data_IF_428373309505
#
_entry.id   IF_428373309505
#
_cell.length_a   1.000
_cell.length_b   1.000
_cell.length_c   1.000
_cell.angle_alpha   90.00
_cell.angle_beta   90.00
_cell.angle_gamma   90.00
#
_symmetry.space_group_name_H-M   'P 1'
#
loop_
_entity.id
_entity.type
_entity.pdbx_description
1 polymer ?
#
# COMPACT_ATOMS: atom_id res chain seq x y z
N UNK A 1 25.67 6.35 5.37
CA UNK A 1 25.14 6.22 4.47
C UNK A 1 23.72 6.70 4.03
N UNK A 2 23.26 7.82 3.56
CA UNK A 2 21.62 7.26 3.08
C UNK A 2 21.54 6.28 2.57
N UNK A 3 21.01 5.35 2.76
CA UNK A 3 20.16 4.19 1.92
C UNK A 3 19.00 5.15 1.41
N UNK A 4 19.55 5.43 -0.33
CA UNK A 4 18.09 5.27 -0.86
C UNK A 4 16.93 4.47 -1.17
N UNK A 5 15.92 4.90 -0.72
CA UNK A 5 14.70 3.79 -0.50
C UNK A 5 14.39 3.81 -2.28
N UNK A 6 14.53 2.51 -3.20
CA UNK A 6 13.40 2.70 -4.27
C UNK A 6 12.69 1.39 -4.36
N UNK A 7 12.54 0.48 -3.90
CA UNK A 7 11.85 -0.39 -3.81
C UNK A 7 11.34 -0.55 -2.56
N UNK A 8 10.09 -1.80 -2.51
CA UNK A 8 9.59 -2.18 -0.93
C UNK A 8 10.43 -3.00 -0.27
N UNK A 9 11.46 -3.98 -0.84
CA UNK A 9 12.58 -4.55 -0.56
C UNK A 9 13.54 -3.59 0.24
N UNK A 10 14.00 -2.52 -0.60
CA UNK A 10 14.58 -1.51 0.30
C UNK A 10 13.88 -0.57 1.77
N UNK A 11 13.01 -0.75 1.56
CA UNK A 11 12.01 -0.10 2.52
C UNK A 11 12.20 -1.00 3.74
N UNK A 12 11.63 -2.06 3.55
CA UNK A 12 11.58 -3.50 4.57
C UNK A 12 13.01 -3.25 5.20
N UNK A 13 14.38 -3.43 4.54
CA UNK A 13 15.22 -3.33 4.98
C UNK A 13 16.01 -2.35 6.15
N UNK A 14 15.44 -1.32 5.60
CA UNK A 14 15.38 -0.17 6.45
C UNK A 14 14.36 0.16 7.84
N UNK A 15 13.73 -0.89 7.55
CA UNK A 15 12.53 -0.46 9.11
C UNK A 15 13.00 -0.81 10.62
N UNK A 16 12.80 -0.90 11.46
CA UNK A 16 13.40 -1.28 12.74
C UNK A 16 13.45 -2.80 13.14
N UNK A 17 14.81 -3.15 13.47
CA UNK A 17 14.82 -5.08 13.24
C UNK A 17 14.12 -5.33 14.06
N UNK A 18 13.28 -5.03 15.05
CA UNK A 18 11.93 -5.53 15.52
C UNK A 18 10.44 -5.42 14.92
N UNK A 19 10.11 -4.83 13.73
CA UNK A 19 9.69 -4.81 13.08
C UNK A 19 9.71 -5.24 11.86
N UNK A 20 10.95 -5.82 11.13
CA UNK A 20 11.09 -6.85 9.83
C UNK A 20 10.13 -7.60 10.02
N UNK A 21 10.21 -8.04 10.84
CA UNK A 21 9.31 -9.35 10.79
C UNK A 21 7.75 -9.40 10.84
N UNK A 22 7.10 -8.05 11.32
CA UNK A 22 5.78 -8.01 11.31
C UNK A 22 5.82 -7.47 10.00
N UNK A 23 6.55 -6.68 9.99
CA UNK A 23 6.74 -5.71 8.54
C UNK A 23 5.90 -6.68 7.22
N UNK A 24 7.27 -7.78 7.02
CA UNK A 24 6.91 -8.48 5.98
C UNK A 24 6.03 -9.67 6.14
N UNK A 25 5.02 -10.03 7.24
CA UNK A 25 3.60 -10.62 7.43
C UNK A 25 2.69 -10.22 7.13
N UNK A 26 2.38 -8.80 6.98
CA UNK A 26 1.40 -7.62 6.81
C UNK A 26 1.75 -7.80 5.34
N UNK A 27 2.74 -7.23 4.97
CA UNK A 27 2.98 -7.47 3.60
C UNK A 27 2.85 -8.19 2.64
N UNK A 28 2.95 -9.95 3.21
CA UNK A 28 2.77 -11.24 2.77
C UNK A 28 1.08 -11.26 2.54
N UNK A 29 0.93 -11.14 3.76
CA UNK A 29 -1.01 -11.32 4.09
C UNK A 29 -1.80 -10.76 2.77
N UNK A 30 -1.18 -9.15 2.53
CA UNK A 30 -1.92 -8.20 1.96
C UNK A 30 -1.18 -8.94 0.38
N UNK A 31 -0.08 -8.99 -0.01
CA UNK A 31 0.06 -9.62 -1.39
C UNK A 31 -0.97 -10.85 -1.48
N UNK A 32 -1.20 -11.79 -0.84
CA UNK A 32 -1.99 -13.41 -1.08
C UNK A 32 -3.52 -13.21 -1.22
N UNK A 33 -4.00 -11.48 -0.58
CA UNK A 33 -5.15 -11.64 -0.39
C UNK A 33 -5.60 -10.73 -1.74
N UNK A 34 -4.76 -9.74 -2.02
CA UNK A 34 -5.10 -8.94 -3.15
C UNK A 34 -5.57 -10.00 -4.70
N UNK A 35 -6.78 -9.48 -4.99
CA UNK A 35 -6.65 -9.69 -6.62
C UNK A 35 -5.98 -10.18 -7.78
N UNK A 36 -5.83 -10.37 -8.87
CA UNK A 36 -4.96 -10.54 -9.69
C UNK A 36 -5.09 -8.91 -10.29
N UNK A 37 -3.92 -8.25 -10.91
CA UNK A 37 -3.80 -7.12 -11.28
C UNK A 37 -3.68 -6.09 -10.62
N UNK A 38 -3.06 -6.18 -9.14
CA UNK A 38 -2.76 -5.10 -8.56
C UNK A 38 -1.17 -5.12 -8.25
N UNK A 39 -0.37 -3.79 -8.38
CA UNK A 39 1.21 -4.12 -8.44
C UNK A 39 1.58 -3.25 -7.15
N UNK A 40 2.68 -3.91 -6.41
CA UNK A 40 3.28 -3.77 -5.24
C UNK A 40 4.45 -2.33 -5.50
N UNK A 41 4.56 -1.07 -5.28
CA UNK A 41 5.67 -0.20 -5.81
C UNK A 41 5.83 0.51 -4.25
N UNK A 42 6.94 1.32 -4.51
CA UNK A 42 6.82 2.62 -3.47
C UNK A 42 5.94 3.96 -3.70
N UNK A 43 5.01 4.40 -2.87
CA UNK A 43 4.05 5.37 -3.46
C UNK A 43 4.13 5.77 -1.82
N UNK A 44 4.56 7.61 -1.89
CA UNK A 44 4.38 8.50 -1.09
C UNK A 44 5.62 8.21 0.44
N UNK A 45 6.71 7.40 -0.19
CA UNK A 45 7.31 7.11 0.69
C UNK A 45 7.23 5.96 1.82
N UNK A 46 6.19 4.92 1.36
CA UNK A 46 6.29 3.81 1.77
C UNK A 46 5.58 2.80 0.66
N UNK A 47 5.79 1.51 1.22
CA UNK A 47 5.07 -0.09 0.31
C UNK A 47 3.54 0.44 0.31
N UNK A 48 3.39 0.97 -1.04
CA UNK A 48 1.66 0.31 -1.51
C UNK A 48 1.54 -0.21 -2.77
N UNK A 49 -0.13 -0.94 -2.64
CA UNK A 49 -0.46 -1.77 -3.77
C UNK A 49 -1.80 -0.70 -4.40
N UNK A 50 -1.54 -0.64 -5.82
CA UNK A 50 -2.26 -0.26 -6.92
C UNK A 50 -2.34 -0.79 -7.89
N UNK A 51 -3.68 0.09 -8.54
CA UNK A 51 -3.75 -0.70 -9.59
C UNK A 51 -3.36 -0.09 -10.61
N UNK A 52 -2.39 -0.48 -11.60
CA UNK A 52 -1.73 0.36 -12.76
C UNK A 52 -2.34 0.48 -13.57
N UNK A 53 -1.76 1.51 -14.38
CA UNK A 53 -1.84 2.02 -15.59
C UNK A 53 -3.13 1.50 -16.81
N UNK A 54 -2.07 0.25 -16.99
CA UNK A 54 -2.54 -0.63 -17.90
C UNK A 54 -4.13 -1.07 -17.84
N UNK A 55 -4.61 -1.45 -16.54
CA UNK A 55 -5.74 -1.72 -16.31
C UNK A 55 -6.55 -0.42 -16.26
N UNK A 56 -6.28 0.68 -15.36
CA UNK A 56 -6.75 1.89 -15.24
C UNK A 56 -6.17 3.07 -15.39
N UNK A 57 -5.97 3.44 -17.13
CA UNK A 57 -5.76 4.73 -17.57
C UNK A 57 -5.57 5.58 -17.25
N UNK A 58 -6.71 5.97 -16.63
CA UNK A 58 -7.18 7.03 -15.96
C UNK A 58 -6.52 7.70 -14.61
N UNK A 59 -5.85 6.98 -14.02
CA UNK A 59 -4.60 6.74 -12.79
C UNK A 59 -5.72 7.59 -11.97
N UNK A 60 -4.51 8.09 -10.64
CA UNK A 60 -5.44 8.88 -9.54
C UNK A 60 -5.74 9.91 -9.58
N UNK A 61 -7.04 10.85 -9.41
CA UNK A 61 -7.57 11.91 -9.74
C UNK A 61 -7.11 13.41 -9.72
N UNK A 62 -6.04 13.34 -8.34
CA UNK A 62 -5.40 14.25 -8.40
C UNK A 62 -4.32 14.82 -9.15
N UNK A 63 -3.64 13.55 -9.30
CA UNK A 63 -2.24 13.35 -9.98
C UNK A 63 -2.79 12.63 -11.26
N UNK A 64 -3.13 12.31 -12.43
CA UNK A 64 -3.30 11.39 -13.14
C UNK A 64 -2.16 10.41 -13.91
N UNK A 65 -1.02 11.25 -13.17
CA UNK A 65 0.49 10.82 -14.06
C UNK A 65 0.64 9.03 -12.80
N UNK A 66 -0.05 9.07 -11.61
CA UNK A 66 0.31 8.24 -10.33
C UNK A 66 -0.68 7.27 -11.06
N UNK A 67 -0.52 5.53 -10.74
CA UNK A 67 -1.02 4.79 -10.77
C UNK A 67 -2.52 4.80 -9.42
N UNK A 68 -2.99 3.78 -9.87
CA UNK A 68 -4.40 4.75 -8.71
C UNK A 68 -4.26 3.92 -7.28
N UNK A 69 -3.85 4.58 -6.06
CA UNK A 69 -3.58 3.86 -5.06
C UNK A 69 -4.62 3.05 -4.11
N UNK A 70 -4.72 1.71 -3.47
CA UNK A 70 -5.80 0.98 -2.80
C UNK A 70 -5.23 0.92 -1.73
N UNK A 71 -4.23 0.53 -1.11
CA UNK A 71 -3.28 -0.08 0.05
C UNK A 71 -1.94 0.70 0.36
N UNK A 72 -1.98 1.19 1.48
CA UNK A 72 -0.13 0.95 1.88
C UNK A 72 0.04 0.98 3.22
N UNK A 73 1.45 0.30 3.44
CA UNK A 73 1.29 0.43 4.92
C UNK A 73 3.20 1.09 5.39
N UNK A 74 3.19 1.36 5.86
CA UNK A 74 4.42 2.52 6.96
C UNK A 74 4.63 1.24 7.76
N UNK A 75 5.92 1.56 8.27
CA UNK A 75 6.71 1.77 9.73
C UNK A 75 6.83 3.04 10.05
N UNK A 76 5.90 3.62 10.51
CA UNK A 76 5.75 4.98 11.49
C UNK A 76 6.61 4.66 13.04
N UNK A 77 6.75 6.11 13.58
CA UNK A 77 8.27 5.69 14.75
C UNK A 77 7.60 5.20 15.57
N UNK A 78 6.62 4.86 16.28
CA UNK A 78 5.74 4.40 17.19
C UNK A 78 4.56 3.01 16.60
N UNK A 79 4.45 2.98 15.39
CA UNK A 79 3.11 2.04 14.88
C UNK A 79 3.35 1.79 13.43
N UNK A 80 2.63 0.71 13.32
CA UNK A 80 2.58 0.56 11.96
C UNK A 80 1.16 1.02 11.08
N UNK A 81 1.53 1.84 10.34
CA UNK A 81 0.56 2.38 9.53
C UNK A 81 -0.24 1.66 8.63
N UNK A 82 -1.43 1.52 8.81
CA UNK A 82 -2.44 0.52 7.24
C UNK A 82 -3.24 1.46 7.04
N UNK A 83 -3.44 1.76 5.34
CA UNK A 83 -4.07 2.44 5.09
C UNK A 83 -4.89 1.90 3.57
N UNK A 84 -6.10 1.77 3.88
CA UNK A 84 -6.99 1.16 3.01
C UNK A 84 -7.93 1.96 2.40
N UNK A 85 -8.15 2.13 1.06
CA UNK A 85 -8.97 2.71 0.07
C UNK A 85 -10.44 2.02 0.11
N UNK A 86 -10.29 0.57 0.61
CA UNK A 86 -11.51 -0.25 0.02
C UNK A 86 -12.75 -0.60 0.55
N UNK A 87 -12.86 0.50 1.31
CA UNK A 87 -14.01 1.05 2.12
C UNK A 87 -14.96 1.75 1.43
N UNK A 88 -14.61 2.24 0.28
CA UNK A 88 -15.22 3.41 -0.74
C UNK A 88 -15.82 2.30 -1.87
N UNK A 89 -15.29 0.87 -2.04
CA UNK A 89 -15.45 0.18 -3.23
C UNK A 89 -16.40 -0.87 -3.31
N UNK A 90 -17.04 -0.75 -1.67
CA UNK A 90 -18.04 -1.85 -0.99
C UNK A 90 -19.44 -1.08 -0.77
N UNK A 91 -20.14 -1.13 -1.86
CA UNK A 91 -21.72 -0.04 -1.26
C UNK A 91 -22.37 -0.49 -0.08
N UNK A 92 -21.95 -2.07 0.10
CA UNK A 92 -22.87 -2.52 1.72
C UNK A 92 -22.31 -2.42 2.90
N UNK A 93 -20.49 -2.45 2.73
CA UNK A 93 -19.57 -2.00 3.68
C UNK A 93 -19.69 -0.71 3.84
N UNK A 94 -19.85 0.17 3.09
CA UNK A 94 -19.85 1.49 2.81
C UNK A 94 -21.63 2.06 3.78
N UNK A 95 -22.27 1.40 3.63
CA UNK A 95 -23.91 1.64 4.20
C UNK A 95 -23.70 1.21 6.25
N UNK A 96 -23.27 0.15 6.00
CA UNK A 96 -23.24 -0.51 7.19
C UNK A 96 -22.18 0.50 8.46
N UNK A 97 -21.04 0.79 7.45
CA UNK A 97 -20.12 1.79 8.15
C UNK A 97 -20.83 3.42 8.63
N UNK A 98 -21.08 3.84 7.72
CA UNK A 98 -22.42 4.82 8.26
C UNK A 98 -23.50 4.93 8.50
N UNK A 99 -24.00 4.20 8.65
CA UNK A 99 -25.54 3.91 9.05
C UNK A 99 -26.80 4.08 8.14
#
# INVERSE_FOLDING_TARGET
MSVQIHTPEDYLLQCPPDRIGTMQQLRNTIWQNLPSGYEETMSYGMIGYVVPHSLYPAGYHCNPKLPLPFISLASQKNFIGFYHMGLYADALLMEDFFG
#
